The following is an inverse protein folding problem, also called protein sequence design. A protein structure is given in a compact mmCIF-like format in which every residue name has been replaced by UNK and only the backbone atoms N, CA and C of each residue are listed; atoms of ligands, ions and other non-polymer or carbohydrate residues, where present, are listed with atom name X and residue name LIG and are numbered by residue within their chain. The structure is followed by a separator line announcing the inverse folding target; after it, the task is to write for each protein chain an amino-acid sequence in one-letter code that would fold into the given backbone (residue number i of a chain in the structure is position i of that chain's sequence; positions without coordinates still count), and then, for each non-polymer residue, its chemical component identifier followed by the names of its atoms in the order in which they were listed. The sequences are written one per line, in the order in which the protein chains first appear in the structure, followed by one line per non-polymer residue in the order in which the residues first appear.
data_IF_801174650226
#
_entry.id   IF_801174650226
#
_cell.length_a   1.000
_cell.length_b   1.000
_cell.length_c   1.000
_cell.angle_alpha   90.00
_cell.angle_beta   90.00
_cell.angle_gamma   90.00
#
_symmetry.space_group_name_H-M   'P 1'
#
loop_
_entity.id
_entity.type
_entity.pdbx_description
1 polymer ?
#
# COMPACT_ATOMS: atom_id res chain seq x y z
N UNK A 1 -26.38 -3.94 -10.45
CA UNK A 1 -27.61 -5.07 -9.75
C UNK A 1 -27.14 -5.99 -10.80
N UNK A 2 -25.93 -6.84 -10.57
CA UNK A 2 -26.04 -8.12 -11.26
C UNK A 2 -25.08 -9.26 -10.50
N UNK A 3 -26.18 -9.71 -9.45
CA UNK A 3 -25.49 -10.53 -8.04
C UNK A 3 -26.83 -11.52 -7.70
N UNK A 4 -27.51 -11.76 -8.37
CA UNK A 4 -29.27 -12.40 -7.75
C UNK A 4 -29.52 -14.19 -8.32
N UNK A 5 -28.79 -14.32 -9.20
CA UNK A 5 -28.88 -15.73 -10.45
C UNK A 5 -28.67 -16.99 -10.05
N UNK A 6 -27.21 -16.94 -9.79
CA UNK A 6 -26.09 -17.84 -10.37
C UNK A 6 -24.69 -18.41 -8.79
N UNK A 7 -24.87 -17.33 -8.31
CA UNK A 7 -23.72 -17.30 -7.49
C UNK A 7 -24.02 -17.63 -5.73
N UNK A 8 -25.61 -17.16 -5.44
CA UNK A 8 -25.99 -17.51 -4.16
C UNK A 8 -25.37 -18.65 -2.97
N UNK A 9 -25.81 -19.98 -3.89
CA UNK A 9 -25.03 -20.99 -2.86
C UNK A 9 -24.06 -21.23 -2.46
N UNK A 10 -22.99 -20.82 -3.85
CA UNK A 10 -21.44 -20.80 -3.85
C UNK A 10 -20.98 -19.70 -3.03
N UNK A 11 -21.31 -18.52 -3.01
CA UNK A 11 -20.98 -17.28 -2.71
C UNK A 11 -21.14 -17.69 -0.81
N UNK A 12 -22.07 -18.04 -0.66
CA UNK A 12 -22.35 -18.76 0.94
C UNK A 12 -21.31 -19.33 1.22
N UNK A 13 -21.16 -20.23 0.68
CA UNK A 13 -19.80 -21.86 1.47
C UNK A 13 -18.49 -20.79 1.52
N UNK A 14 -17.71 -20.17 0.05
CA UNK A 14 -17.17 -19.42 0.17
C UNK A 14 -16.67 -18.36 1.42
N UNK A 15 -18.12 -17.36 1.51
CA UNK A 15 -17.85 -16.51 2.74
C UNK A 15 -17.91 -16.94 4.19
N UNK A 16 -18.57 -18.33 4.25
CA UNK A 16 -18.52 -19.30 5.14
C UNK A 16 -17.07 -19.56 5.70
N UNK A 17 -16.25 -19.79 4.45
CA UNK A 17 -14.78 -20.48 4.60
C UNK A 17 -13.71 -19.45 4.76
N UNK A 18 -14.20 -17.67 4.29
CA UNK A 18 -14.03 -16.93 5.23
C UNK A 18 -14.34 -16.27 6.46
N UNK A 19 -15.10 -16.60 7.36
CA UNK A 19 -15.46 -16.45 8.16
C UNK A 19 -14.64 -16.85 8.95
N UNK A 20 -14.58 -18.58 8.81
CA UNK A 20 -13.95 -19.38 9.53
C UNK A 20 -12.30 -19.02 9.45
N UNK A 21 -11.60 -18.74 8.80
CA UNK A 21 -10.43 -18.45 8.38
C UNK A 21 -10.23 -17.07 9.24
N UNK A 22 -11.44 -16.01 9.17
CA UNK A 22 -11.24 -14.86 10.15
C UNK A 22 -10.90 -15.43 11.59
N UNK A 23 -11.66 -15.94 11.73
CA UNK A 23 -11.76 -16.43 13.06
C UNK A 23 -10.34 -16.94 13.66
N UNK A 24 -10.23 -17.65 12.67
CA UNK A 24 -8.58 -18.03 13.10
C UNK A 24 -7.71 -17.65 13.21
N UNK A 25 -7.72 -16.81 12.60
CA UNK A 25 -6.73 -15.71 12.14
C UNK A 25 -6.43 -14.74 13.70
N UNK A 26 -8.02 -14.26 14.68
CA UNK A 26 -8.41 -13.51 15.58
C UNK A 26 -7.28 -14.14 16.92
N UNK A 27 -7.13 -15.80 16.35
CA UNK A 27 -6.37 -15.99 18.06
C UNK A 27 -4.88 -16.19 17.61
N UNK A 28 -4.76 -16.84 16.40
CA UNK A 28 -3.02 -16.55 15.73
C UNK A 28 -2.98 -16.21 14.44
N UNK A 29 -2.49 -14.81 14.28
CA UNK A 29 -1.85 -14.07 13.22
C UNK A 29 -0.97 -15.15 12.13
N UNK A 30 -0.09 -16.01 13.08
CA UNK A 30 0.42 -16.73 11.94
C UNK A 30 -0.56 -17.42 10.78
N UNK A 31 -1.33 -18.15 11.33
CA UNK A 31 -2.44 -18.71 10.81
C UNK A 31 -2.64 -17.76 9.04
N UNK A 32 -2.98 -16.51 9.24
CA UNK A 32 -3.14 -15.55 8.26
C UNK A 32 -2.06 -15.27 6.92
N UNK A 33 -0.50 -15.75 7.92
CA UNK A 33 0.62 -15.48 6.98
C UNK A 33 0.91 -16.61 6.25
N UNK A 34 1.15 -17.69 6.65
CA UNK A 34 1.40 -18.77 6.21
C UNK A 34 -0.41 -18.71 4.89
N UNK A 35 -1.54 -18.69 5.25
CA UNK A 35 -2.69 -18.42 4.08
C UNK A 35 -2.24 -17.46 2.99
N UNK A 36 -1.31 -15.87 3.08
CA UNK A 36 -1.13 -15.65 2.31
C UNK A 36 -0.36 -16.08 1.61
N UNK A 37 0.91 -16.70 2.17
CA UNK A 37 2.35 -17.29 1.49
C UNK A 37 1.81 -18.32 0.51
N UNK A 38 0.73 -19.37 1.23
CA UNK A 38 0.19 -20.05 0.37
C UNK A 38 -0.53 -19.84 -0.78
N UNK A 39 -1.48 -18.83 -1.12
CA UNK A 39 -1.94 -18.17 -2.06
C UNK A 39 -1.00 -17.73 -2.73
N UNK A 40 0.15 -16.80 -2.43
CA UNK A 40 0.71 -16.00 -3.53
C UNK A 40 1.29 -17.30 -4.21
N UNK A 41 2.31 -18.35 -3.52
CA UNK A 41 2.40 -19.74 -4.62
C UNK A 41 0.92 -20.33 -5.20
N UNK A 42 -0.07 -20.17 -5.21
CA UNK A 42 -0.97 -20.71 -6.06
C UNK A 42 -0.93 -19.50 -7.09
N UNK A 43 -0.66 -18.49 -6.74
CA UNK A 43 -1.13 -17.43 -7.68
C UNK A 43 0.09 -17.25 -8.96
N UNK A 44 0.97 -17.62 -8.53
CA UNK A 44 2.71 -17.80 -8.85
C UNK A 44 2.67 -19.08 -9.96
N UNK A 45 2.15 -19.98 -9.56
CA UNK A 45 1.42 -21.07 -10.53
C UNK A 45 0.25 -21.46 -11.10
N UNK A 46 -0.89 -20.77 -10.86
CA UNK A 46 -2.02 -20.48 -11.80
C UNK A 46 -2.12 -20.82 -12.74
N UNK A 47 -0.87 -20.76 -14.05
CA UNK A 47 -1.00 -21.20 -15.54
C UNK A 47 -1.34 -22.40 -15.73
N UNK A 48 -1.39 -23.21 -14.44
CA UNK A 48 -1.49 -24.50 -14.62
C UNK A 48 -3.05 -25.04 -14.69
N UNK A 49 -3.90 -24.11 -14.75
CA UNK A 49 -5.38 -24.11 -14.25
C UNK A 49 -6.29 -23.87 -15.24
N UNK A 50 -7.32 -24.90 -15.32
CA UNK A 50 -8.15 -24.03 -16.54
C UNK A 50 -8.51 -22.91 -16.23
N UNK A 51 -8.98 -21.73 -17.61
CA UNK A 51 -9.20 -20.68 -16.98
C UNK A 51 -10.45 -20.27 -16.54
N UNK A 52 -11.48 -20.88 -16.12
CA UNK A 52 -12.61 -20.72 -15.32
C UNK A 52 -11.74 -20.84 -13.85
N UNK A 53 -11.21 -21.63 -13.36
CA UNK A 53 -10.72 -21.54 -12.02
C UNK A 53 -9.32 -20.11 -12.21
N UNK A 54 -8.63 -20.33 -13.16
CA UNK A 54 -7.64 -19.20 -12.91
C UNK A 54 -8.48 -17.65 -13.02
N UNK A 55 -9.61 -17.56 -13.58
CA UNK A 55 -10.52 -15.86 -13.17
C UNK A 55 -11.30 -16.11 -11.74
N UNK A 56 -11.21 -17.23 -11.25
CA UNK A 56 -12.14 -17.31 -9.91
C UNK A 56 -11.06 -17.59 -8.98
N UNK A 57 -9.44 -17.97 -8.78
CA UNK A 57 -8.61 -17.68 -7.76
C UNK A 57 -8.23 -16.19 -7.84
N UNK A 58 -8.13 -15.71 -9.21
CA UNK A 58 -7.55 -14.26 -9.46
C UNK A 58 -8.86 -12.94 -8.60
N UNK A 59 -9.66 -13.69 -9.23
CA UNK A 59 -11.10 -12.43 -8.56
C UNK A 59 -11.16 -12.59 -7.04
N UNK A 60 -10.54 -13.72 -6.24
CA UNK A 60 -10.71 -14.21 -4.94
C UNK A 60 -9.47 -13.31 -3.95
N UNK A 61 -8.30 -13.60 -4.66
CA UNK A 61 -6.93 -13.18 -4.50
C UNK A 61 -7.26 -11.49 -4.76
N UNK A 62 -7.45 -11.36 -5.52
CA UNK A 62 -7.79 -9.39 -5.14
C UNK A 62 -9.21 -8.72 -4.20
N UNK A 63 -9.95 -9.48 -4.56
CA UNK A 63 -11.01 -9.30 -3.74
C UNK A 63 -10.78 -9.18 -2.10
N UNK A 64 -9.79 -10.28 -1.78
CA UNK A 64 -9.64 -10.93 -0.34
C UNK A 64 -8.20 -10.81 0.44
N UNK A 65 -7.43 -11.73 -0.49
CA UNK A 65 -5.98 -11.64 -0.11
C UNK A 65 -5.18 -10.68 0.22
N UNK A 66 -5.13 -9.82 -1.59
CA UNK A 66 -4.46 -8.48 -1.36
C UNK A 66 -4.91 -7.28 -0.27
N UNK A 67 -6.11 -7.06 -0.12
CA UNK A 67 -6.44 -6.39 0.83
C UNK A 67 -5.80 -6.75 2.24
N UNK A 68 -6.32 -7.90 2.57
CA UNK A 68 -5.74 -8.74 3.98
C UNK A 68 -4.35 -8.56 4.21
N UNK A 69 -3.23 -8.53 3.06
CA UNK A 69 -1.68 -8.45 2.92
C UNK A 69 -1.98 -7.22 2.67
N UNK A 70 -1.97 -6.04 2.44
CA UNK A 70 -2.62 -4.63 2.87
C UNK A 70 -2.19 -4.29 4.25
N UNK A 71 -3.91 -4.62 5.03
CA UNK A 71 -3.80 -4.36 6.18
C UNK A 71 -2.70 -4.70 6.99
N UNK A 72 -2.22 -5.90 6.63
CA UNK A 72 -0.78 -6.49 7.54
C UNK A 72 0.50 -6.24 7.13
N UNK A 73 0.58 -5.05 6.30
CA UNK A 73 1.91 -3.84 6.01
C UNK A 73 2.61 -4.92 4.91
N UNK A 74 1.85 -5.48 4.80
CA UNK A 74 2.64 -6.76 3.62
C UNK A 74 2.95 -6.37 2.12
N UNK A 75 2.92 -5.06 2.00
CA UNK A 75 2.68 -4.12 0.55
C UNK A 75 3.55 -4.92 -0.52
N UNK A 76 4.85 -5.29 -0.57
CA UNK A 76 5.23 -6.49 -1.48
C UNK A 76 4.48 -7.59 -1.95
N UNK A 77 3.99 -8.52 -0.79
CA UNK A 77 3.18 -9.51 -1.34
C UNK A 77 1.92 -9.02 -2.03
N UNK A 78 1.31 -8.19 -1.26
CA UNK A 78 -0.19 -6.98 -1.62
C UNK A 78 0.01 -6.85 -3.08
N UNK A 79 1.17 -6.15 -3.69
CA UNK A 79 1.56 -5.70 -4.88
C UNK A 79 1.71 -6.94 -5.94
N UNK A 80 2.41 -7.98 -5.58
CA UNK A 80 2.86 -9.15 -6.18
C UNK A 80 1.43 -9.36 -6.43
N UNK A 81 0.50 -9.88 -5.24
CA UNK A 81 -1.15 -10.73 -5.72
C UNK A 81 -2.00 -9.74 -6.61
N UNK A 82 -1.87 -8.58 -6.55
CA UNK A 82 -2.70 -7.71 -7.51
C UNK A 82 -2.38 -7.62 -8.61
N UNK A 83 -0.78 -7.71 -8.89
CA UNK A 83 -0.20 -7.91 -10.45
C UNK A 83 -0.81 -9.54 -11.19
N UNK A 84 -0.31 -10.10 -10.09
CA UNK A 84 -0.67 -11.89 -10.36
C UNK A 84 -2.50 -11.51 -11.21
N UNK A 85 -3.22 -11.33 -10.37
CA UNK A 85 -4.37 -11.08 -10.50
C UNK A 85 -4.97 -10.08 -11.73
N UNK A 86 -4.70 -9.08 -11.90
CA UNK A 86 -4.70 -8.36 -13.03
C UNK A 86 -4.33 -9.00 -14.22
N UNK A 87 -2.59 -9.59 -14.64
CA UNK A 87 -2.81 -10.61 -15.49
C UNK A 87 -3.21 -11.51 -16.10
N UNK A 88 -4.11 -12.28 -15.07
CA UNK A 88 -5.25 -13.41 -15.38
C UNK A 88 -6.74 -12.25 -15.92
N UNK A 89 -7.30 -11.62 -14.95
CA UNK A 89 -8.27 -11.02 -15.18
C UNK A 89 -8.13 -10.04 -16.45
N UNK A 90 -7.19 -9.61 -16.72
CA UNK A 90 -6.98 -8.36 -17.93
C UNK A 90 -6.09 -8.65 -18.47
N UNK A 91 -5.78 -9.72 -18.80
CA UNK A 91 -4.40 -10.71 -19.56
C UNK A 91 -3.29 -9.57 -20.92
N UNK A 92 -4.61 -8.83 -21.68
CA UNK A 92 -4.55 -7.80 -22.93
C UNK A 92 -3.78 -6.30 -22.65
N UNK A 93 -4.31 -5.83 -21.78
CA UNK A 93 -4.14 -4.78 -20.35
C UNK A 93 -2.92 -4.81 -19.80
N UNK A 94 -2.74 -5.37 -19.02
CA UNK A 94 -1.28 -6.70 -18.63
C UNK A 94 -0.15 -6.25 -19.41
N UNK A 95 -0.65 -6.77 -20.61
CA UNK A 95 0.73 -6.75 -21.15
C UNK A 95 0.92 -5.67 -21.85
N UNK A 96 -0.23 -4.78 -22.19
CA UNK A 96 0.30 -3.48 -22.67
C UNK A 96 0.88 -2.11 -21.97
N UNK A 97 0.54 -2.19 -20.88
CA UNK A 97 1.13 -1.31 -19.37
C UNK A 97 2.26 -2.23 -19.60
N UNK A 98 2.89 -3.78 -19.20
CA UNK A 98 4.41 -4.07 -19.45
C UNK A 98 5.25 -3.63 -20.56
N UNK A 99 4.52 -3.67 -21.90
CA UNK A 99 5.07 -3.29 -22.87
C UNK A 99 5.56 -1.59 -22.73
N UNK A 100 4.49 -0.70 -22.77
CA UNK A 100 4.85 0.63 -22.41
C UNK A 100 5.80 0.55 -21.52
N UNK A 101 5.33 0.34 -20.08
CA UNK A 101 7.14 0.23 -19.08
C UNK A 101 8.32 -0.13 -19.28
N UNK A 102 8.37 -1.17 -20.87
CA UNK A 102 9.72 -1.72 -21.26
C UNK A 102 10.11 -0.55 -22.22
N UNK A 103 9.06 -0.60 -23.04
CA UNK A 103 9.65 0.65 -23.79
C UNK A 103 9.73 2.27 -23.35
N UNK A 104 9.42 2.80 -22.21
CA UNK A 104 10.02 4.00 -21.59
C UNK A 104 11.04 3.99 -20.83
N UNK A 105 11.47 2.66 -20.34
CA UNK A 105 12.26 2.44 -19.30
C UNK A 105 13.70 3.48 -19.45
N UNK A 106 14.38 3.59 -21.08
CA UNK A 106 15.12 3.95 -21.10
C UNK A 106 15.34 5.75 -20.67
N UNK A 107 14.31 6.08 -21.00
CA UNK A 107 13.49 7.43 -20.71
C UNK A 107 13.67 8.05 -18.94
N UNK A 108 12.92 6.98 -18.11
CA UNK A 108 12.64 7.00 -16.98
C UNK A 108 14.10 6.99 -16.10
N UNK A 109 15.27 6.22 -16.46
CA UNK A 109 16.79 5.96 -15.80
C UNK A 109 17.11 7.24 -16.26
N UNK A 110 16.74 8.08 -17.14
CA UNK A 110 17.98 9.11 -17.79
C UNK A 110 16.96 10.36 -16.85
N UNK A 111 15.97 10.07 -16.52
CA UNK A 111 15.11 11.42 -15.69
C UNK A 111 15.40 10.77 -14.52
N UNK A 112 15.67 9.62 -13.94
CA UNK A 112 15.95 9.36 -12.59
C UNK A 112 17.63 9.99 -12.12
N UNK A 113 18.32 9.97 -12.85
CA UNK A 113 19.83 10.21 -12.53
C UNK A 113 19.47 11.63 -12.85
N UNK A 114 18.72 11.96 -13.74
CA UNK A 114 19.50 14.04 -13.97
C UNK A 114 18.57 14.17 -13.08
N UNK A 115 17.72 14.11 -11.99
CA UNK A 115 16.50 14.45 -11.19
C UNK A 115 16.94 14.01 -9.43
N UNK A 116 18.35 13.35 -9.77
CA UNK A 116 19.11 12.53 -8.24
C UNK A 116 19.76 12.91 -8.15
N UNK A 117 21.09 13.09 -9.16
CA UNK A 117 22.00 13.57 -9.16
C UNK A 117 21.92 15.10 -8.04
N UNK A 118 21.95 16.42 -7.97
CA UNK A 118 21.30 17.72 -7.01
C UNK A 118 21.05 17.15 -6.14
N UNK A 119 20.08 15.92 -5.93
CA UNK A 119 19.78 15.71 -4.45
C UNK A 119 20.88 15.02 -3.73
N UNK A 120 21.62 13.98 -4.58
CA UNK A 120 22.80 13.42 -3.60
C UNK A 120 23.53 14.51 -3.35
N UNK A 121 24.39 15.43 -4.11
CA UNK A 121 25.27 16.64 -3.94
C UNK A 121 24.55 16.95 -2.53
N UNK A 122 23.43 17.37 -2.25
CA UNK A 122 22.91 18.09 -0.84
C UNK A 122 22.63 17.11 0.36
N UNK A 123 22.37 15.90 -0.11
CA UNK A 123 22.57 14.97 1.16
C UNK A 123 23.57 14.73 1.77
N UNK A 124 24.32 14.89 0.43
CA UNK A 124 25.75 14.71 1.10
C UNK A 124 26.78 15.69 1.52
N UNK A 125 26.26 17.03 1.47
CA UNK A 125 26.42 18.18 1.89
C UNK A 125 25.94 18.26 3.68
N UNK A 126 25.00 17.49 3.89
CA UNK A 126 24.05 17.13 5.05
C UNK A 126 25.11 16.13 6.38
N UNK A 127 26.08 15.61 5.00
CA UNK A 127 26.56 14.26 6.06
C UNK A 127 25.20 13.11 6.29
N UNK A 128 24.59 13.20 5.21
CA UNK A 128 23.31 11.64 6.11
C UNK A 128 23.82 10.45 4.93
N UNK A 129 24.06 9.51 5.92
CA UNK A 129 24.06 8.32 5.29
C UNK A 129 22.80 7.48 4.35
N UNK A 130 23.11 7.38 2.86
CA UNK A 130 21.54 7.14 2.13
C UNK A 130 22.24 6.24 1.40
N UNK A 131 20.15 6.05 1.01
CA UNK A 131 20.02 5.20 -0.70
C UNK A 131 18.89 5.92 -1.16
N UNK A 132 19.35 6.16 -2.45
CA UNK A 132 18.40 6.46 -3.63
C UNK A 132 17.83 5.59 -4.29
N UNK A 133 16.43 5.46 -4.45
CA UNK A 133 16.19 3.72 -5.24
C UNK A 133 15.17 4.87 -6.15
N UNK A 134 15.43 4.18 -8.05
CA UNK A 134 13.73 4.38 -7.99
C UNK A 134 13.03 3.51 -7.77
N UNK A 135 11.43 3.98 -7.86
CA UNK A 135 10.37 3.31 -7.49
C UNK A 135 9.15 3.22 -8.55
N UNK A 136 9.47 1.98 -9.38
CA UNK A 136 8.65 2.01 -10.64
C UNK A 136 6.58 1.60 -10.34
N UNK A 137 6.03 2.37 -10.54
CA UNK A 137 4.35 2.06 -10.56
C UNK A 137 4.14 0.63 -10.87
N UNK A 138 4.02 -0.49 -9.86
CA UNK A 138 2.62 -1.72 -10.59
C UNK A 138 1.90 -1.31 -11.84
N UNK A 139 2.06 -2.35 -12.79
CA UNK A 139 0.84 -2.59 -13.69
C UNK A 139 -0.34 -2.10 -13.40
N UNK A 140 -0.81 -2.94 -12.15
CA UNK A 140 -2.30 -3.10 -11.74
C UNK A 140 -2.42 -1.43 -10.96
N UNK A 141 -1.19 -1.28 -10.34
CA UNK A 141 -0.97 0.38 -9.87
C UNK A 141 -1.38 1.48 -10.72
N UNK A 142 -1.27 1.48 -11.86
CA UNK A 142 -0.77 2.14 -13.45
C UNK A 142 -2.36 2.13 -14.09
N UNK A 143 -2.48 0.52 -14.15
CA UNK A 143 -4.26 -0.05 -14.60
C UNK A 143 -5.22 0.88 -13.41
N UNK A 144 -5.26 0.82 -12.84
CA UNK A 144 -6.27 1.10 -11.44
C UNK A 144 -6.10 2.93 -11.43
N UNK A 145 -5.41 3.02 -11.42
CA UNK A 145 -5.08 4.96 -11.78
C UNK A 145 -5.61 5.57 -13.43
N UNK A 146 -5.37 4.48 -14.27
CA UNK A 146 -6.14 4.89 -15.78
C UNK A 146 -7.22 4.98 -15.50
N UNK A 147 -8.01 3.72 -14.91
CA UNK A 147 -9.86 3.70 -14.76
C UNK A 147 -9.78 4.70 -14.00
N UNK A 148 -9.23 5.06 -12.93
CA UNK A 148 -10.10 5.56 -11.38
C UNK A 148 -9.78 7.43 -12.02
N UNK A 149 -8.47 7.57 -12.86
CA UNK A 149 -8.73 8.98 -13.30
C UNK A 149 -9.55 9.21 -14.87
N UNK A 150 -9.66 8.37 -15.18
CA UNK A 150 -10.04 8.35 -16.80
C UNK A 150 -9.07 8.92 -17.70
N UNK A 151 -7.49 8.56 -17.43
CA UNK A 151 -6.55 8.92 -18.37
C UNK A 151 -5.91 8.14 -19.03
N UNK A 152 -5.06 8.11 -19.95
CA UNK A 152 -4.31 7.18 -20.75
C UNK A 152 -3.11 6.95 -19.77
N UNK A 153 -2.04 6.09 -20.40
CA UNK A 153 -0.72 5.89 -19.85
C UNK A 153 -0.07 6.93 -20.03
N UNK A 154 0.09 7.61 -20.90
CA UNK A 154 1.28 8.72 -21.39
C UNK A 154 0.91 10.15 -20.23
N UNK A 155 -0.40 10.25 -19.76
CA UNK A 155 -0.71 11.11 -18.89
C UNK A 155 -0.44 10.91 -17.77
N UNK A 156 -0.27 9.93 -17.24
CA UNK A 156 0.73 9.26 -15.65
C UNK A 156 1.49 9.94 -15.60
N UNK A 157 1.55 10.67 -15.02
CA UNK A 157 2.89 11.86 -14.54
C UNK A 157 3.86 10.96 -13.84
N UNK A 158 3.31 10.32 -12.68
CA UNK A 158 3.78 9.50 -11.34
C UNK A 158 4.09 8.45 -11.50
N UNK A 159 4.16 7.59 -12.53
CA UNK A 159 4.67 6.37 -12.88
C UNK A 159 6.29 5.85 -12.35
N UNK A 160 7.22 7.25 -12.28
CA UNK A 160 8.71 6.96 -11.75
C UNK A 160 8.33 8.04 -10.41
N UNK A 161 8.52 6.84 -9.05
CA UNK A 161 8.85 7.96 -7.94
C UNK A 161 10.47 7.49 -7.51
N UNK A 162 10.92 8.60 -6.74
CA UNK A 162 12.22 8.25 -5.97
C UNK A 162 12.00 7.52 -4.14
N UNK A 163 12.47 7.05 -4.28
CA UNK A 163 12.82 6.57 -2.87
C UNK A 163 13.86 6.95 -2.04
N UNK A 164 14.04 7.95 -1.24
CA UNK A 164 14.98 7.85 -0.58
C UNK A 164 15.16 7.17 0.71
N UNK A 165 16.01 6.15 1.31
CA UNK A 165 16.02 5.62 2.77
C UNK A 165 17.26 6.17 3.16
N UNK A 166 17.23 6.76 4.07
CA UNK A 166 18.22 7.04 5.23
C UNK A 166 18.72 6.54 6.23
N UNK A 167 19.73 6.26 7.09
CA UNK A 167 20.10 5.69 7.98
C UNK A 167 20.04 7.16 9.07
N UNK A 168 19.20 7.04 10.18
CA UNK A 168 19.27 8.36 10.99
C UNK A 168 20.48 7.99 12.05
N UNK A 169 21.27 9.73 11.99
CA UNK A 169 22.59 9.39 13.32
C UNK A 169 21.54 9.53 14.85
N UNK A 170 20.72 9.90 15.28
CA UNK A 170 20.21 9.22 16.32
C UNK A 170 19.17 8.70 16.30
N UNK A 171 18.44 7.40 16.22
CA UNK A 171 17.22 7.15 16.06
C UNK A 171 16.15 7.77 16.54
N UNK A 172 15.99 8.32 17.55
CA UNK A 172 14.91 9.24 18.97
C UNK A 172 14.93 10.67 17.68
N UNK A 173 15.85 10.70 16.64
CA UNK A 173 15.73 12.15 15.83
C UNK A 173 15.35 11.52 14.51
N UNK A 174 14.52 10.63 13.74
CA UNK A 174 14.18 9.66 12.65
C UNK A 174 13.53 10.91 11.96
N UNK A 175 12.10 11.21 12.33
CA UNK A 175 11.23 12.20 12.09
C UNK A 175 11.74 13.52 11.33
N UNK A 176 12.35 14.07 12.75
CA UNK A 176 13.32 15.23 12.31
C UNK A 176 14.11 15.17 10.85
N UNK A 177 14.91 13.93 10.86
CA UNK A 177 15.74 14.18 9.81
C UNK A 177 15.23 13.88 8.44
N UNK A 178 14.09 13.03 8.41
CA UNK A 178 13.44 13.34 7.46
C UNK A 178 12.94 15.03 6.76
N UNK A 179 12.49 15.38 7.62
CA UNK A 179 11.80 17.29 7.22
C UNK A 179 13.11 17.30 7.08
N UNK A 180 14.36 17.71 7.58
CA UNK A 180 15.70 18.39 6.61
C UNK A 180 16.00 18.06 6.00
N UNK A 181 15.57 16.65 5.82
CA UNK A 181 16.16 15.86 3.75
C UNK A 181 14.79 17.24 3.31
N UNK A 182 13.86 16.85 3.51
CA UNK A 182 12.54 17.51 2.68
C UNK A 182 12.93 18.88 2.49
N UNK A 183 13.63 19.66 3.62
CA UNK A 183 13.56 21.33 3.24
C UNK A 183 14.90 21.05 2.23
N UNK A 184 16.11 20.34 2.82
CA UNK A 184 17.09 20.03 1.57
C UNK A 184 17.03 20.36 -0.11
N UNK A 185 16.22 19.07 -0.36
CA UNK A 185 15.52 19.09 -1.59
C UNK A 185 14.54 19.92 -2.11
N UNK A 186 14.15 20.99 -1.20
CA UNK A 186 12.62 22.10 -1.60
C UNK A 186 13.77 23.33 -1.68
N UNK A 187 14.96 23.39 -1.43
CA UNK A 187 15.75 24.37 -1.88
C UNK A 187 16.13 24.14 -3.63
N UNK A 188 16.16 23.09 -4.23
CA UNK A 188 16.83 22.61 -5.33
C UNK A 188 15.36 22.67 -5.85
N UNK A 189 14.13 22.33 -5.93
CA UNK A 189 12.81 22.02 -6.65
C UNK A 189 11.93 22.66 -5.62
N UNK A 190 10.70 23.02 -6.86
CA UNK A 190 9.51 23.22 -6.35
C UNK A 190 8.57 22.26 -6.01
N UNK A 191 8.43 22.21 -4.65
CA UNK A 191 7.17 21.35 -4.20
C UNK A 191 5.72 22.21 -4.68
N UNK A 192 5.01 20.87 -4.84
CA UNK A 192 3.28 21.00 -5.23
C UNK A 192 2.84 21.71 -4.33
N UNK A 193 2.13 22.64 -4.10
CA UNK A 193 1.42 23.04 -2.58
C UNK A 193 0.78 21.73 -2.03
N UNK A 194 -0.59 21.13 -2.59
CA UNK A 194 -1.03 20.44 -2.35
C UNK A 194 -1.04 18.25 -2.45
N UNK A 195 0.41 18.27 -2.47
CA UNK A 195 0.97 17.10 -2.69
C UNK A 195 1.84 16.76 -1.65
N UNK A 196 1.94 17.32 -0.32
CA UNK A 196 2.51 16.80 0.66
C UNK A 196 2.03 15.86 1.39
N UNK A 197 2.55 14.90 1.95
CA UNK A 197 1.64 14.10 2.91
C UNK A 197 2.85 13.18 3.72
N UNK A 198 2.54 13.73 5.56
CA UNK A 198 3.09 13.64 5.82
C UNK A 198 2.81 11.96 7.30
N UNK A 199 3.28 11.03 6.45
CA UNK A 199 2.56 9.69 7.25
C UNK A 199 3.88 9.57 8.19
N UNK A 200 4.50 10.35 8.57
CA UNK A 200 5.62 10.24 9.76
C UNK A 200 4.74 10.55 11.35
N UNK A 201 4.19 11.98 11.04
CA UNK A 201 3.66 12.09 12.74
C UNK A 201 2.02 11.62 12.17
N UNK A 202 1.41 10.95 11.44
CA UNK A 202 0.16 9.99 11.15
C UNK A 202 0.46 8.99 10.49
N UNK A 203 0.90 7.91 10.96
CA UNK A 203 1.34 6.98 10.50
C UNK A 203 -0.07 6.15 9.94
N UNK A 204 -0.04 5.11 8.72
CA UNK A 204 -1.33 4.61 8.57
C UNK A 204 -1.83 2.94 9.43
N UNK A 205 -2.99 2.78 9.13
CA UNK A 205 -3.00 2.00 9.82
C UNK A 205 -2.23 0.84 10.11
N UNK A 206 -1.84 0.09 8.91
CA UNK A 206 -0.53 -1.00 8.95
C UNK A 206 0.86 -0.89 8.96
N UNK A 207 0.95 0.62 9.68
CA UNK A 207 2.44 0.79 10.83
C UNK A 207 3.40 1.63 9.28
N UNK A 208 2.69 1.80 8.28
CA UNK A 208 3.39 2.37 7.36
C UNK A 208 3.70 4.28 7.53
N UNK A 209 5.18 4.27 7.06
CA UNK A 209 5.86 5.75 7.68
C UNK A 209 6.40 5.88 6.63
N UNK A 210 6.60 7.41 6.18
CA UNK A 210 7.41 8.41 5.34
C UNK A 210 6.55 9.52 5.05
N UNK A 211 7.52 9.92 4.48
CA UNK A 211 7.23 11.32 4.13
C UNK A 211 7.02 11.45 2.53
N UNK A 212 5.92 12.13 1.86
CA UNK A 212 5.47 12.05 0.22
C UNK A 212 5.44 13.60 0.09
N UNK A 213 6.27 13.82 -1.14
CA UNK A 213 6.43 15.23 -1.45
C UNK A 213 6.60 14.89 -2.83
N UNK A 214 5.73 15.40 -3.85
CA UNK A 214 5.44 15.95 -5.29
C UNK A 214 6.39 16.82 -5.63
N UNK A 215 7.36 17.06 -6.27
CA UNK A 215 8.50 18.14 -6.77
C UNK A 215 8.61 17.89 -8.04
N UNK A 216 8.68 19.24 -8.49
CA UNK A 216 9.02 19.82 -10.18
C UNK A 216 10.17 19.71 -10.83
N UNK A 217 10.70 18.59 -11.43
CA UNK A 217 11.61 18.62 -12.11
C UNK A 217 12.19 19.82 -12.99
N UNK A 218 13.15 20.04 -13.41
CA UNK A 218 13.73 20.44 -14.27
C UNK A 218 13.22 20.59 -15.63
N UNK A 219 12.50 19.08 -15.91
CA UNK A 219 12.03 18.71 -17.08
C UNK A 219 10.80 19.17 -17.43
N UNK A 220 9.84 19.64 -16.39
CA UNK A 220 8.17 20.17 -16.26
C UNK A 220 7.63 18.98 -15.75
N UNK A 221 8.39 18.09 -15.07
CA UNK A 221 7.37 16.55 -15.08
C UNK A 221 7.76 16.44 -13.20
N UNK A 222 6.18 16.84 -12.42
CA UNK A 222 6.16 15.90 -11.12
C UNK A 222 6.83 14.83 -11.13
N UNK A 223 7.42 14.32 -10.11
CA UNK A 223 8.24 13.63 -9.53
C UNK A 223 7.92 13.25 -7.85
N UNK A 224 7.27 11.88 -7.49
CA UNK A 224 7.04 11.57 -6.33
C UNK A 224 8.22 11.38 -5.78
N UNK A 225 8.62 11.69 -4.42
CA UNK A 225 9.50 11.75 -3.69
C UNK A 225 9.28 10.85 -2.07
N UNK A 226 9.45 9.70 -1.80
CA UNK A 226 8.79 9.49 -0.64
C UNK A 226 10.46 9.25 0.04
N UNK A 227 10.80 9.79 1.32
CA UNK A 227 11.69 9.98 2.46
C UNK A 227 11.26 9.22 3.46
N UNK A 228 12.07 8.19 4.26
CA UNK A 228 12.03 7.27 5.05
C UNK A 228 13.11 6.86 5.54
N UNK A 229 13.09 6.72 6.80
CA UNK A 229 14.31 6.00 7.56
C UNK A 229 14.72 4.30 7.03
N UNK A 230 16.12 3.67 7.12
CA UNK A 230 15.88 2.55 7.03
C UNK A 230 14.75 1.31 7.65
N UNK A 231 14.31 1.68 9.06
CA UNK A 231 13.32 1.13 10.15
C UNK A 231 12.49 1.15 9.28
N UNK A 232 11.58 2.36 8.76
CA UNK A 232 10.25 2.45 8.31
C UNK A 232 10.54 1.83 7.29
N UNK A 233 11.52 1.47 6.16
CA UNK A 233 11.42 1.18 4.68
C UNK A 233 11.44 -0.60 5.17
N UNK A 234 12.17 -1.18 5.98
CA UNK A 234 11.80 -2.48 7.03
C UNK A 234 10.00 -2.60 7.25
N UNK A 235 9.42 -1.80 7.98
CA UNK A 235 8.14 -1.99 8.47
C UNK A 235 7.43 -1.62 7.11
N UNK A 236 7.75 -0.64 6.25
CA UNK A 236 6.76 -0.89 4.91
C UNK A 236 7.10 -1.91 3.93
N UNK A 237 8.32 -2.60 4.16
CA UNK A 237 8.15 -3.94 2.82
C UNK A 237 7.73 -4.95 3.24
N UNK A 238 8.29 -5.32 5.07
CA UNK A 238 7.45 -6.29 5.68
C UNK A 238 6.60 -6.50 6.57
N UNK A 239 5.91 -5.51 6.63
CA UNK A 239 4.66 -5.39 7.50
C UNK A 239 4.94 -5.61 9.32
N UNK A 240 4.05 -5.97 9.57
CA UNK A 240 4.06 -6.36 11.15
C UNK A 240 5.06 -7.85 11.60
N UNK A 241 5.47 -8.31 9.92
CA UNK A 241 6.43 -9.26 10.26
C UNK A 241 7.59 -8.19 10.42
N UNK A 242 7.83 -7.61 10.53
CA UNK A 242 9.57 -6.72 10.64
C UNK A 242 9.06 -6.40 12.27
N UNK A 243 8.00 -6.32 12.99
CA UNK A 243 8.23 -5.68 14.38
C UNK A 243 8.37 -7.37 15.55
N UNK A 244 8.14 -8.27 14.82
CA UNK A 244 8.20 -9.35 15.58
C UNK A 244 10.11 -9.65 15.66
N UNK A 245 10.58 -9.21 15.12
CA UNK A 245 11.67 -9.79 14.66
C UNK A 245 12.48 -8.92 15.87
N UNK A 246 12.16 -7.77 16.47
CA UNK A 246 12.29 -6.25 16.89
C UNK A 246 12.11 -7.26 18.65
N UNK A 247 11.00 -8.16 18.75
CA UNK A 247 10.77 -8.33 20.14
C UNK A 247 11.86 -9.57 21.22
N UNK A 248 12.75 -10.28 20.45
CA UNK A 248 14.28 -10.84 20.90
C UNK A 248 14.79 -10.27 21.58
N UNK A 249 15.11 -8.73 21.05
CA UNK A 249 15.98 -8.15 21.54
C UNK A 249 15.94 -6.88 22.82
N UNK A 250 14.68 -6.79 22.97
CA UNK A 250 13.97 -5.60 24.23
C UNK A 250 12.76 -5.90 24.56
N UNK A 251 12.85 -6.16 25.93
CA UNK A 251 11.62 -6.65 26.30
C UNK A 251 10.37 -5.33 26.97
N UNK A 252 10.77 -4.21 26.16
CA UNK A 252 10.49 -2.90 26.95
C UNK A 252 9.68 -1.72 26.04
N UNK A 253 9.47 -1.87 24.62
CA UNK A 253 8.70 -1.07 24.12
C UNK A 253 7.54 -1.79 23.11
N UNK A 254 6.67 -1.44 23.51
CA UNK A 254 5.02 -1.67 23.40
C UNK A 254 4.87 -0.49 21.95
N UNK A 255 4.99 -0.75 20.65
CA UNK A 255 5.02 0.58 19.93
C UNK A 255 3.53 0.65 19.63
N UNK A 256 3.28 1.65 19.35
CA UNK A 256 1.71 2.21 19.07
C UNK A 256 1.12 1.15 17.59
N UNK A 257 1.88 0.62 16.77
CA UNK A 257 1.71 -0.01 15.79
C UNK A 257 0.93 -1.34 16.57
N UNK A 258 1.44 -2.34 17.57
CA UNK A 258 0.84 -3.08 18.02
C UNK A 258 -1.00 -3.29 18.15
N UNK A 259 -0.95 -2.06 19.04
CA UNK A 259 -2.40 -1.87 19.27
C UNK A 259 -3.65 -1.82 18.47
N UNK A 260 -2.98 -1.10 17.19
CA UNK A 260 -4.08 -1.09 15.90
C UNK A 260 -4.48 -2.53 15.57
N UNK A 261 -3.20 -3.00 15.10
CA UNK A 261 -3.61 -4.58 14.73
C UNK A 261 -4.42 -5.64 15.57
N UNK A 262 -4.11 -5.12 16.72
CA UNK A 262 -4.72 -6.13 18.08
C UNK A 262 -6.45 -5.32 18.17
N UNK A 263 -6.20 -3.82 18.05
CA UNK A 263 -7.62 -3.30 18.13
C UNK A 263 -8.53 -4.03 16.43
N UNK A 264 -8.27 -4.26 15.13
CA UNK A 264 -8.54 -4.48 14.35
C UNK A 264 -8.92 -5.89 14.71
N UNK A 265 -7.89 -6.98 14.92
CA UNK A 265 -7.99 -8.41 15.17
C UNK A 265 -9.83 -8.45 16.78
N UNK A 266 -9.50 -7.94 17.27
CA UNK A 266 -10.79 -7.49 18.26
C UNK A 266 -12.01 -7.20 17.73
N UNK A 267 -12.11 -6.09 16.31
CA UNK A 267 -13.30 -5.77 15.89
C UNK A 267 -13.64 -6.83 15.22
N UNK A 268 -12.50 -7.45 14.51
CA UNK A 268 -13.12 -8.75 13.48
C UNK A 268 -13.97 -9.58 14.60
N UNK A 269 -13.43 -9.99 15.44
CA UNK A 269 -14.23 -11.06 17.00
C UNK A 269 -15.53 -9.78 17.09
N UNK A 270 -15.33 -9.26 17.27
CA UNK A 270 -16.89 -8.62 17.58
C UNK A 270 -18.26 -8.33 16.34
N UNK A 271 -17.34 -8.07 15.20
CA UNK A 271 -18.16 -8.44 14.04
C UNK A 271 -18.65 -10.08 14.03
N UNK A 272 -17.68 -10.98 14.19
CA UNK A 272 -17.76 -12.42 14.28
C UNK A 272 -18.89 -12.93 15.07
N UNK A 273 -19.05 -12.19 16.27
CA UNK A 273 -19.43 -12.72 17.39
C UNK A 273 -21.16 -12.12 17.39
N UNK A 274 -21.39 -11.23 15.94
CA UNK A 274 -23.16 -10.63 15.55
C UNK A 274 -23.88 -11.67 14.85
N UNK A 275 -24.50 -12.17 15.66
CA UNK A 275 -25.05 -12.85 14.49
C UNK A 275 -26.00 -12.77 13.75
N UNK A 276 -25.00 -11.97 12.19
CA UNK A 276 -25.95 -11.89 11.51
C UNK A 276 -26.19 -12.94 10.44
N UNK A 277 -27.02 -12.72 9.52
CA UNK A 277 -27.73 -14.06 9.04
C UNK A 277 -27.43 -14.14 7.38
N UNK A 278 -26.91 -13.51 7.07
CA UNK A 278 -25.90 -13.60 5.39
C UNK A 278 -24.71 -13.26 5.31
N UNK A 279 -23.76 -13.98 4.91
CA UNK A 279 -22.30 -14.26 4.98
C UNK A 279 -21.56 -13.03 3.84
N UNK A 280 -22.70 -12.98 2.80
CA UNK A 280 -22.09 -11.79 2.17
C UNK A 280 -22.00 -10.76 2.47
N UNK A 281 -23.18 -10.55 3.33
CA UNK A 281 -23.24 -8.85 4.12
C UNK A 281 -21.97 -8.78 5.19
N UNK A 282 -21.63 -9.63 5.65
CA UNK A 282 -20.41 -9.63 6.85
C UNK A 282 -19.12 -9.59 5.73
N UNK A 283 -18.97 -10.52 4.41
CA UNK A 283 -17.60 -10.04 3.61
C UNK A 283 -18.01 -8.68 3.07
N UNK A 284 -18.55 -8.26 2.46
CA UNK A 284 -18.99 -6.81 2.23
C UNK A 284 -17.93 -5.79 3.98
N UNK A 285 -19.33 -5.99 4.77
CA UNK A 285 -18.62 -5.46 6.19
C UNK A 285 -17.56 -5.69 6.87
N UNK A 286 -16.69 -6.48 6.55
CA UNK A 286 -15.73 -6.72 6.61
C UNK A 286 -14.42 -6.13 5.55
N UNK A 287 -14.68 -6.02 4.19
CA UNK A 287 -14.26 -5.48 3.08
C UNK A 287 -13.75 -3.95 3.37
N UNK A 288 -15.24 -3.41 3.54
CA UNK A 288 -15.72 -1.99 4.26
C UNK A 288 -14.66 -1.79 5.54
N UNK A 289 -14.68 -2.69 6.21
CA UNK A 289 -13.43 -2.48 7.77
C UNK A 289 -12.25 -2.63 7.18
N UNK A 290 -11.51 -3.44 6.67
CA UNK A 290 -10.26 -3.55 5.54
C UNK A 290 -9.62 -2.39 5.04
N UNK A 291 -10.61 -1.54 4.09
CA UNK A 291 -10.46 -0.05 3.47
C UNK A 291 -10.45 0.85 4.60
N UNK A 292 -11.48 1.02 5.56
CA UNK A 292 -11.98 1.67 6.76
C UNK A 292 -11.20 2.28 7.98
N UNK A 293 -9.82 2.88 7.89
CA UNK A 293 -9.00 3.18 8.48
C UNK A 293 -8.77 4.82 8.35
N UNK A 294 -9.19 4.83 6.63
CA UNK A 294 -8.78 5.98 6.30
C UNK A 294 -10.31 7.29 5.85
N UNK A 295 -11.36 7.80 6.12
CA UNK A 295 -12.47 8.15 5.35
C UNK A 295 -11.90 9.65 4.59
N UNK A 296 -12.15 9.39 3.57
CA UNK A 296 -12.16 10.68 2.54
C UNK A 296 -13.05 11.75 2.28
N UNK A 297 -13.05 13.06 3.02
CA UNK A 297 -13.57 13.83 3.35
C UNK A 297 -13.91 14.71 2.25
N UNK A 298 -15.05 15.79 1.60
CA UNK A 298 -14.75 16.23 0.44
C UNK A 298 -14.86 17.77 1.02
N UNK A 299 -13.71 18.66 0.76
CA UNK A 299 -14.34 20.08 1.14
C UNK A 299 -15.19 21.02 0.29
N UNK A 300 -16.13 21.60 0.72
CA UNK A 300 -16.42 22.50 -0.56
C UNK A 300 -16.05 23.18 -1.82
N UNK A 301 -14.89 23.04 -1.62
CA UNK A 301 -13.73 23.46 -2.96
C UNK A 301 -13.61 22.61 -3.77
N UNK A 302 -14.06 20.94 -3.34
CA UNK A 302 -13.41 20.04 -4.24
C UNK A 302 -12.34 19.77 -3.94
N UNK A 303 -11.51 19.80 -2.69
CA UNK A 303 -10.09 19.42 -2.39
C UNK A 303 -10.92 17.66 -1.94
N UNK A 304 -9.97 16.67 -1.72
CA UNK A 304 -9.99 15.33 -1.17
C UNK A 304 -8.94 15.32 -0.17
N UNK A 305 -9.43 15.30 1.51
CA UNK A 305 -8.60 14.77 2.40
C UNK A 305 -8.61 13.54 3.21
N UNK A 306 -7.75 12.82 3.11
CA UNK A 306 -8.08 11.67 3.76
C UNK A 306 -7.58 11.87 5.12
N UNK A 307 -8.41 11.20 5.74
CA UNK A 307 -8.96 11.37 7.33
C UNK A 307 -9.09 9.68 7.96
N UNK A 308 -8.76 9.45 9.55
CA UNK A 308 -8.62 8.75 10.15
C UNK A 308 -10.74 8.49 10.36
N UNK A 309 -11.16 7.08 10.23
CA UNK A 309 -12.37 6.31 10.46
C UNK A 309 -12.36 6.89 12.10
N UNK A 310 -13.64 7.37 12.08
CA UNK A 310 -14.20 8.58 13.43
C UNK A 310 -13.48 9.72 13.95
N UNK A 311 -13.23 10.21 13.00
CA UNK A 311 -12.82 11.76 13.18
C UNK A 311 -13.95 12.74 13.24
N UNK A 312 -14.07 13.78 14.09
CA UNK A 312 -15.07 14.81 14.25
C UNK A 312 -14.75 15.59 13.48
N UNK A 313 -15.97 16.69 13.16
CA UNK A 313 -15.48 17.70 12.21
C UNK A 313 -14.82 18.89 12.81
N UNK A 314 -14.25 18.51 14.01
CA UNK A 314 -12.78 19.35 14.86
C UNK A 314 -11.65 18.89 13.95
N UNK A 315 -11.63 17.55 13.88
CA UNK A 315 -9.94 17.06 13.47
C UNK A 315 -10.19 17.68 11.94
N UNK A 316 -11.27 18.13 10.86
CA UNK A 316 -11.66 18.15 9.85
C UNK A 316 -11.35 19.76 9.35
N UNK A 317 -11.45 20.54 10.48
CA UNK A 317 -11.42 22.13 10.20
C UNK A 317 -10.11 22.70 10.68
#
# INVERSE_FOLDING_TARGET
KISGGIFGDKASAQAENFKKLLLTMSDDIRVILIKICDRLHNMRTLESQPANKQYKIAGETLYIYAPLANRLGLNKIKTELEDLSFRYDHPQEYANIEHKLADTESQRDTLFESFTAPIREELDKLGVEYKIKARVKSPYSIWNKMQNKHVTFDEIYDILAVRIIFTPKVRANEVNECFNIYVAISKIYKSHPDRLRDWLNHPKANGYQALHVTLMSKQGRWIEVQIRSDRMDEVAEKGFAAHWKYKEGNEGEYTEDENELNDWLSTIKEILDDPQPDAMDFLDAIKLNLYASEIFVFTPKGEIKTMPAGCTALDFA
#
